data_IF_083122400704
#
_entry.id   IF_083122400704
#
_cell.length_a   1.000
_cell.length_b   1.000
_cell.length_c   1.000
_cell.angle_alpha   90.00
_cell.angle_beta   90.00
_cell.angle_gamma   90.00
#
_symmetry.space_group_name_H-M   'P 1'
#
loop_
_entity.id
_entity.type
_entity.pdbx_description
1 polymer ?
#
# COMPACT_ATOMS: atom_id res chain seq x y z
N UNK A 1 16.08 -5.40 2.34
CA UNK A 1 15.56 -5.27 1.51
C UNK A 1 14.10 -5.88 1.23
N UNK A 2 12.77 -5.38 0.91
CA UNK A 2 11.52 -6.06 1.18
C UNK A 2 12.01 -7.33 0.85
N UNK A 3 11.45 -8.29 1.77
CA UNK A 3 11.27 -9.81 1.39
C UNK A 3 9.89 -9.72 0.48
N UNK A 4 9.85 -10.90 -0.81
CA UNK A 4 9.41 -10.72 -1.90
C UNK A 4 8.33 -9.91 -2.53
N UNK A 5 8.98 -8.98 -2.76
CA UNK A 5 8.82 -7.38 -3.36
C UNK A 5 8.90 -8.31 -4.59
N UNK A 6 7.52 -7.68 -5.19
CA UNK A 6 7.47 -7.81 -6.89
C UNK A 6 6.79 -6.22 -7.24
N UNK A 7 7.17 -5.67 -8.02
CA UNK A 7 6.92 -4.11 -8.43
C UNK A 7 5.64 -4.73 -9.40
N UNK A 8 5.63 -5.36 -10.10
CA UNK A 8 4.61 -6.06 -11.14
C UNK A 8 3.31 -6.18 -10.06
N UNK A 9 3.42 -6.71 -9.08
CA UNK A 9 2.33 -7.50 -8.32
C UNK A 9 1.67 -5.72 -7.82
N UNK A 10 1.82 -4.76 -7.64
CA UNK A 10 1.89 -3.35 -6.98
C UNK A 10 1.16 -3.00 -8.59
N UNK A 11 1.95 -3.16 -9.41
CA UNK A 11 1.17 -2.57 -10.69
C UNK A 11 0.00 -3.14 -10.77
N UNK A 12 -0.13 -4.57 -10.82
CA UNK A 12 -1.53 -4.83 -10.85
C UNK A 12 -2.84 -5.22 -9.69
N UNK A 13 -2.12 -4.80 -8.58
CA UNK A 13 -3.13 -4.51 -7.74
C UNK A 13 -3.59 -2.75 -7.88
N UNK A 14 -2.35 -1.96 -7.91
CA UNK A 14 -3.33 -0.49 -8.08
C UNK A 14 -3.95 -0.47 -9.91
N UNK A 15 -3.22 -1.04 -10.79
CA UNK A 15 -3.80 -1.37 -11.77
C UNK A 15 -3.08 -0.16 -12.46
N UNK A 16 -2.49 0.29 -11.75
CA UNK A 16 -1.19 1.47 -12.77
C UNK A 16 0.59 1.88 -12.11
N UNK A 17 0.82 2.67 -12.36
CA UNK A 17 2.16 2.89 -12.10
C UNK A 17 2.36 3.53 -11.17
N UNK A 18 3.77 3.35 -10.69
CA UNK A 18 4.15 4.30 -9.93
C UNK A 18 3.83 5.57 -10.12
N UNK A 19 4.05 6.68 -9.13
CA UNK A 19 3.66 7.99 -9.48
C UNK A 19 5.33 8.68 -9.08
N UNK A 20 6.02 8.25 -8.25
CA UNK A 20 7.10 8.16 -8.28
C UNK A 20 8.03 7.51 -7.91
N UNK A 21 9.30 7.43 -8.70
CA UNK A 21 10.18 6.44 -8.40
C UNK A 21 11.70 7.11 -7.88
N UNK A 22 12.17 6.62 -6.82
CA UNK A 22 13.16 7.33 -6.54
C UNK A 22 14.39 6.92 -6.95
N UNK A 23 15.85 7.55 -6.24
CA UNK A 23 17.23 7.45 -6.56
C UNK A 23 17.26 5.65 -6.83
N UNK A 24 18.40 5.16 -7.43
CA UNK A 24 18.54 3.77 -7.86
C UNK A 24 19.54 3.49 -6.21
N UNK A 25 19.76 4.29 -4.96
CA UNK A 25 20.19 4.30 -3.78
C UNK A 25 19.44 3.62 -2.75
N UNK A 26 17.83 4.32 -2.99
CA UNK A 26 16.96 3.63 -1.99
C UNK A 26 15.70 3.14 -2.63
N UNK A 27 15.87 2.69 -3.87
CA UNK A 27 14.39 1.95 -4.35
C UNK A 27 13.21 2.57 -3.92
N UNK A 28 13.24 3.48 -3.58
CA UNK A 28 11.83 4.09 -3.05
C UNK A 28 10.26 4.23 -4.58
N UNK A 29 9.70 3.93 -3.73
CA UNK A 29 8.36 4.32 -5.10
C UNK A 29 7.43 4.21 -4.08
N UNK A 30 5.95 4.97 -4.95
CA UNK A 30 4.76 5.62 -4.21
C UNK A 30 4.15 5.27 -5.13
N UNK A 31 2.85 4.29 -4.78
CA UNK A 31 1.82 4.25 -5.50
C UNK A 31 0.35 4.69 -4.79
N UNK A 32 -0.49 5.33 -5.84
CA UNK A 32 -1.61 6.19 -5.37
C UNK A 32 -2.52 5.86 -6.55
N UNK A 33 -3.95 5.15 -5.77
CA UNK A 33 -5.00 5.88 -6.14
C UNK A 33 -5.85 6.63 -5.56
N UNK A 34 -6.80 7.47 -6.91
CA UNK A 34 -7.78 8.15 -5.72
C UNK A 34 -9.05 8.17 -6.75
N UNK A 35 -10.01 8.27 -5.70
CA UNK A 35 -11.40 7.74 -6.19
C UNK A 35 -12.62 8.94 -5.94
N UNK A 36 -12.92 8.59 -6.89
CA UNK A 36 -14.19 9.84 -7.02
C UNK A 36 -14.98 10.55 -5.91
N UNK A 37 -14.73 9.54 -5.19
CA UNK A 37 -15.75 11.02 -3.76
C UNK A 37 -14.41 11.67 -2.88
N UNK A 38 -13.08 11.73 -3.80
CA UNK A 38 -12.37 12.33 -3.02
C UNK A 38 -11.27 11.24 -1.79
N UNK A 39 -11.68 9.94 -1.91
CA UNK A 39 -10.44 8.93 -0.87
C UNK A 39 -9.24 8.63 -2.17
N UNK A 40 -8.38 9.10 -1.04
CA UNK A 40 -6.87 8.21 -1.80
C UNK A 40 -6.40 7.66 -1.12
N UNK A 41 -5.80 6.38 -1.74
CA UNK A 41 -4.97 5.46 -1.20
C UNK A 41 -3.67 5.70 -1.65
N UNK A 42 -3.07 5.56 -0.78
CA UNK A 42 -1.37 6.12 -1.42
C UNK A 42 -0.62 4.59 -0.09
N UNK A 43 0.53 3.98 -0.71
CA UNK A 43 1.26 3.04 -0.35
C UNK A 43 3.13 3.63 -0.87
N UNK A 44 3.86 4.12 -0.36
CA UNK A 44 5.25 4.07 -0.23
C UNK A 44 5.81 2.79 0.34
N UNK A 45 6.73 2.93 -0.22
CA UNK A 45 7.69 1.66 -0.44
C UNK A 45 8.96 2.26 -0.10
N UNK A 46 10.29 1.65 0.26
CA UNK A 46 11.53 2.07 0.68
C UNK A 46 12.20 0.62 0.44
N UNK A 47 12.61 0.15 -0.92
CA UNK A 47 12.87 -1.03 -1.15
C UNK A 47 14.04 -1.53 -0.13
N UNK A 48 15.20 -1.08 -0.10
CA UNK A 48 16.44 -1.13 0.67
C UNK A 48 16.41 -1.20 1.91
N UNK A 49 15.59 0.27 2.36
CA UNK A 49 15.25 0.56 3.77
C UNK A 49 14.17 -0.27 4.43
N UNK A 50 13.81 -1.45 3.74
CA UNK A 50 12.83 -2.27 4.32
C UNK A 50 11.30 -1.29 4.99
N UNK A 51 11.35 -0.06 4.23
CA UNK A 51 9.56 0.70 5.08
C UNK A 51 8.72 0.08 3.63
N UNK A 52 7.40 0.23 4.63
CA UNK A 52 6.24 -0.20 3.93
C UNK A 52 5.54 0.70 4.79
N UNK A 53 4.61 1.65 4.00
CA UNK A 53 3.68 2.97 4.41
C UNK A 53 2.54 2.70 3.61
N UNK A 54 1.00 2.32 4.24
CA UNK A 54 0.35 2.23 3.65
C UNK A 54 -0.55 3.30 4.75
N UNK A 55 -1.23 4.75 3.47
CA UNK A 55 -2.35 5.55 4.24
C UNK A 55 -3.61 5.65 3.43
N UNK A 56 -4.75 5.88 4.00
CA UNK A 56 -6.30 6.02 3.10
C UNK A 56 -6.51 7.39 3.83
N UNK A 57 -6.74 8.35 3.15
CA UNK A 57 -6.88 9.53 3.48
C UNK A 57 -7.75 10.57 2.51
N UNK A 58 -8.55 11.83 3.12
CA UNK A 58 -9.21 12.91 2.08
C UNK A 58 -8.17 13.54 2.08
N UNK A 59 -6.95 14.12 0.85
CA UNK A 59 -6.09 14.62 0.82
C UNK A 59 -6.49 16.64 0.76
N UNK A 60 -8.06 16.59 0.03
CA UNK A 60 -8.78 17.50 -0.18
C UNK A 60 -9.44 18.52 1.14
N UNK A 61 -9.72 17.54 2.31
CA UNK A 61 -10.26 17.73 3.60
C UNK A 61 -9.07 17.94 4.86
N UNK A 62 -7.43 17.05 4.49
CA UNK A 62 -6.47 16.84 5.31
C UNK A 62 -6.83 16.16 6.51
N UNK A 63 -7.55 15.07 6.05
CA UNK A 63 -8.21 13.96 7.07
C UNK A 63 -7.51 12.31 6.62
N UNK A 64 -7.00 11.90 7.34
CA UNK A 64 -6.29 10.37 7.50
C UNK A 64 -6.97 9.73 7.94
N UNK A 65 -7.83 8.62 7.58
CA UNK A 65 -8.56 7.61 8.02
C UNK A 65 -7.85 6.13 8.23
N UNK A 66 -6.46 6.35 7.71
CA UNK A 66 -5.78 4.73 8.14
C UNK A 66 -4.52 5.31 8.07
N UNK A 67 -3.50 4.78 8.44
CA UNK A 67 -2.39 5.08 8.35
C UNK A 67 -1.66 3.52 9.02
N UNK A 68 -0.55 3.01 8.45
CA UNK A 68 -0.07 2.03 8.77
C UNK A 68 1.52 1.49 8.24
N UNK A 69 2.47 1.38 9.50
CA UNK A 69 3.62 0.77 9.08
C UNK A 69 3.65 -0.60 8.98
N UNK A 70 3.68 -1.09 7.60
CA UNK A 70 3.69 -2.82 7.53
C UNK A 70 5.20 -3.58 7.07
N UNK A 71 5.40 -4.30 8.21
CA UNK A 71 6.22 -5.25 7.71
C UNK A 71 6.88 -6.16 6.43
N UNK A 72 5.58 -6.47 6.04
CA UNK A 72 5.52 -7.30 4.50
C UNK A 72 4.08 -7.47 3.89
N UNK A 73 4.27 -7.20 2.78
CA UNK A 73 3.00 -7.24 2.11
C UNK A 73 3.01 -8.66 1.78
N UNK A 74 1.16 -9.42 1.27
CA UNK A 74 1.15 -10.34 0.60
C UNK A 74 -0.14 -10.11 -0.27
N UNK A 75 0.17 -10.59 -1.59
CA UNK A 75 -0.79 -10.57 -2.37
C UNK A 75 -1.52 -11.69 -2.46
N UNK A 76 -2.89 -12.00 -2.44
CA UNK A 76 -3.74 -13.04 -2.99
C UNK A 76 -4.48 -12.75 -3.90
N UNK A 77 -5.09 -13.30 -4.85
CA UNK A 77 -6.23 -12.80 -5.71
C UNK A 77 -6.41 -11.55 -5.36
N UNK A 78 -6.11 -10.52 -6.02
CA UNK A 78 -5.67 -9.24 -6.03
C UNK A 78 -6.19 -8.17 -4.82
N UNK A 79 -6.06 -9.30 -3.31
CA UNK A 79 -6.06 -9.01 -1.61
C UNK A 79 -4.65 -8.56 -1.57
N UNK A 80 -4.04 -7.79 -1.07
CA UNK A 80 -3.67 -7.06 -0.22
C UNK A 80 -3.67 -7.24 1.25
N UNK A 81 -2.76 -8.12 1.53
CA UNK A 81 -2.41 -8.64 2.86
C UNK A 81 -1.49 -8.25 3.48
N UNK A 82 -1.19 -7.13 4.86
CA UNK A 82 -0.77 -6.18 5.84
C UNK A 82 -0.08 -7.52 6.89
N UNK A 83 0.71 -7.90 6.92
CA UNK A 83 1.97 -8.50 7.93
C UNK A 83 2.36 -7.58 8.71
N UNK A 84 2.36 -8.08 10.06
CA UNK A 84 3.00 -7.61 11.28
C UNK A 84 3.06 -8.79 12.02
N UNK A 85 4.39 -8.66 12.64
CA UNK A 85 4.68 -9.79 13.44
C UNK A 85 4.39 -11.63 12.68
N UNK A 86 4.04 -11.38 11.73
CA UNK A 86 3.70 -12.59 11.29
C UNK A 86 2.23 -13.17 11.32
N UNK A 87 1.78 -11.96 11.67
CA UNK A 87 -0.03 -12.10 11.42
C UNK A 87 -0.45 -10.94 10.18
N UNK A 88 -1.60 -11.42 9.84
CA UNK A 88 -2.44 -10.51 9.04
C UNK A 88 -2.80 -9.73 9.61
N UNK A 89 -2.52 -8.21 9.78
CA UNK A 89 -3.55 -7.35 10.68
C UNK A 89 -4.30 -6.49 9.58
N UNK A 90 -4.10 -6.13 8.42
CA UNK A 90 -5.47 -5.90 7.47
C UNK A 90 -5.40 -6.21 6.36
N UNK A 91 -6.39 -6.65 5.19
CA UNK A 91 -6.72 -6.86 4.72
C UNK A 91 -7.79 -6.14 3.11
N UNK A 92 -6.54 -5.57 2.21
CA UNK A 92 -6.98 -4.47 1.28
C UNK A 92 -7.71 -4.89 0.25
N UNK A 93 -8.76 -4.58 -0.28
CA UNK A 93 -8.82 -4.78 -2.21
C UNK A 93 -9.02 -3.35 -2.67
N UNK A 94 -8.26 -2.94 -3.82
CA UNK A 94 -8.14 -1.71 -4.38
C UNK A 94 -9.70 -1.68 -5.29
N UNK A 95 -9.79 -3.18 -5.85
CA UNK A 95 -10.97 -2.88 -6.80
C UNK A 95 -12.30 -3.71 -6.19
N UNK A 96 -13.49 -3.58 -7.28
CA UNK A 96 -13.98 -2.46 -7.42
C UNK A 96 -14.10 -1.41 -6.58
N UNK A 97 -14.10 -1.23 -5.30
CA UNK A 97 -14.17 -0.08 -4.49
C UNK A 97 -13.10 -0.39 -3.66
N UNK A 98 -12.55 0.65 -2.94
CA UNK A 98 -11.44 0.36 -1.81
C UNK A 98 -12.42 -0.20 -0.39
N UNK A 99 -11.83 -1.51 -0.03
CA UNK A 99 -12.20 -1.74 1.36
C UNK A 99 -11.04 -2.21 2.37
N UNK A 100 -10.96 -1.87 2.84
CA UNK A 100 -9.99 -2.08 3.94
C UNK A 100 -10.29 -2.69 5.17
N UNK A 101 -10.50 -3.84 5.84
CA UNK A 101 -10.56 -5.23 6.83
C UNK A 101 -9.30 -4.99 7.55
N UNK A 102 -9.57 -4.64 8.84
CA UNK A 102 -8.47 -4.49 9.97
C UNK A 102 -8.98 -5.47 11.20
N UNK A 103 -7.81 -6.60 11.55
CA UNK A 103 -7.60 -7.31 12.29
C UNK A 103 -7.20 -7.48 13.23
N UNK A 104 -8.01 -7.40 14.49
CA UNK A 104 -7.88 -7.03 16.41
C UNK A 104 -7.87 -8.30 16.57
N UNK A 105 -6.25 -9.07 16.92
CA UNK A 105 -6.29 -10.15 17.49
C UNK A 105 -5.86 -10.25 19.09
#
# INVERSE_FOLDING_TARGET
MIKNFQESDFIDAFQDLPIYIGNDQSGEMIFKREYSNGLSLTTYLDIYGEKIELTISYPGQNITTFSSHIERVEIKSNVIHCIYLDKCVAELQIEPHLFLKVLGY
#
